data_IF_189458029973
#
_entry.id   IF_189458029973
#
_cell.length_a   1.000
_cell.length_b   1.000
_cell.length_c   1.000
_cell.angle_alpha   90.00
_cell.angle_beta   90.00
_cell.angle_gamma   90.00
#
_symmetry.space_group_name_H-M   'P 1'
#
loop_
_entity.id
_entity.type
_entity.pdbx_description
1 polymer ?
#
# COMPACT_ATOMS: atom_id res chain seq x y z
N UNK A 1 -10.57 -16.74 16.62
CA UNK A 1 -10.71 -16.14 15.66
C UNK A 1 -9.33 -16.53 15.38
N UNK A 2 -8.47 -16.80 14.17
CA UNK A 2 -7.23 -17.12 13.43
C UNK A 2 -6.42 -16.01 12.77
N UNK A 3 -5.90 -15.65 14.31
CA UNK A 3 -4.61 -14.49 14.04
C UNK A 3 -3.90 -14.30 12.73
N UNK A 4 -3.64 -15.96 12.21
CA UNK A 4 -2.90 -15.80 10.93
C UNK A 4 -3.55 -15.34 9.46
N UNK A 5 -4.65 -15.31 9.94
CA UNK A 5 -5.42 -14.90 8.43
C UNK A 5 -5.51 -13.38 8.52
N UNK A 6 -5.15 -12.52 9.59
CA UNK A 6 -5.46 -11.15 9.74
C UNK A 6 -4.29 -10.64 9.47
N UNK A 7 -3.03 -11.27 9.63
CA UNK A 7 -1.72 -10.90 9.72
C UNK A 7 -1.09 -10.84 8.00
N UNK A 8 -1.97 -12.09 7.63
CA UNK A 8 -1.68 -12.05 5.70
C UNK A 8 -2.27 -11.28 5.20
N UNK A 9 -3.43 -10.14 5.67
CA UNK A 9 -4.24 -9.15 4.93
C UNK A 9 -3.90 -7.91 5.14
N UNK A 10 -2.99 -7.77 6.80
CA UNK A 10 -2.45 -6.19 7.16
C UNK A 10 -1.05 -6.73 7.08
N UNK A 11 -0.78 -6.26 5.75
CA UNK A 11 0.48 -6.45 5.65
C UNK A 11 1.38 -4.64 5.33
N UNK A 12 2.37 -4.45 5.49
CA UNK A 12 3.07 -3.28 5.13
C UNK A 12 2.26 -2.22 3.81
N UNK A 13 2.86 -3.29 2.80
CA UNK A 13 2.09 -2.68 1.36
C UNK A 13 0.37 -2.70 1.29
N UNK A 14 -0.14 -4.04 2.15
CA UNK A 14 -1.78 -3.55 2.14
C UNK A 14 -2.40 -2.37 2.90
N UNK A 15 -1.33 -1.79 3.92
CA UNK A 15 -1.84 -0.59 5.03
C UNK A 15 -1.37 0.31 3.66
N UNK A 16 -0.43 0.63 2.77
CA UNK A 16 0.17 1.68 1.47
C UNK A 16 -0.98 1.66 1.13
N UNK A 17 -1.64 0.49 0.70
CA UNK A 17 -2.76 0.48 -0.50
C UNK A 17 -3.87 0.79 0.27
N UNK A 18 -4.06 0.89 1.54
CA UNK A 18 -5.45 1.25 2.39
C UNK A 18 -5.55 2.70 2.44
N UNK A 19 -4.17 3.26 2.34
CA UNK A 19 -3.81 5.33 2.29
C UNK A 19 -4.07 5.43 1.21
N UNK A 20 -3.68 4.54 0.01
CA UNK A 20 -4.33 5.11 -1.22
C UNK A 20 -5.79 5.25 -1.68
N UNK A 21 -6.42 3.88 -1.07
CA UNK A 21 -8.01 3.50 -0.88
C UNK A 21 -8.23 5.20 -0.73
N UNK A 22 -7.69 5.77 0.38
CA UNK A 22 -8.44 6.72 1.56
C UNK A 22 -8.18 7.96 0.31
N UNK A 23 -6.80 8.00 0.07
CA UNK A 23 -6.82 9.41 -0.87
C UNK A 23 -8.03 9.17 -2.08
N UNK A 24 -7.99 8.44 -2.68
CA UNK A 24 -9.17 8.24 -3.99
C UNK A 24 -10.12 8.50 -2.92
N UNK A 25 -10.93 8.22 -1.87
CA UNK A 25 -12.22 8.40 -1.37
C UNK A 25 -12.53 10.22 -1.31
N UNK A 26 -11.06 10.48 -0.50
CA UNK A 26 -11.28 12.27 -0.08
C UNK A 26 -11.12 13.10 -1.38
N UNK A 27 -10.57 11.96 -2.50
CA UNK A 27 -10.15 12.81 -3.69
C UNK A 27 -12.01 12.89 -4.41
N UNK A 28 -12.64 11.96 -4.13
CA UNK A 28 -13.83 12.01 -4.56
C UNK A 28 -15.60 12.10 -4.26
N UNK A 29 -15.25 12.42 -2.84
CA UNK A 29 -16.18 13.24 -1.93
C UNK A 29 -15.52 15.03 -2.06
N UNK A 30 -14.97 15.79 -2.56
CA UNK A 30 -15.04 16.97 -2.53
C UNK A 30 -13.96 17.33 -3.75
N UNK A 31 -14.58 16.96 -5.31
CA UNK A 31 -13.65 16.95 -6.35
C UNK A 31 -13.70 18.73 -6.63
N UNK A 32 -14.32 19.73 -6.05
CA UNK A 32 -13.88 21.13 -6.31
C UNK A 32 -12.60 21.12 -6.05
N UNK A 33 -12.11 21.31 -4.82
CA UNK A 33 -10.75 21.60 -4.42
C UNK A 33 -9.35 20.79 -5.51
N UNK A 34 -8.82 21.84 -5.63
CA UNK A 34 -7.49 21.48 -6.86
C UNK A 34 -6.91 20.30 -6.07
N UNK A 35 -6.72 20.09 -4.46
CA UNK A 35 -5.83 19.69 -3.62
C UNK A 35 -6.47 17.49 -4.13
N UNK A 36 -7.76 17.89 -3.73
CA UNK A 36 -8.61 16.47 -3.50
C UNK A 36 -8.36 16.01 -5.27
N UNK A 37 -8.27 16.77 -6.16
CA UNK A 37 -8.04 16.07 -7.54
C UNK A 37 -6.69 15.43 -7.84
N UNK A 38 -5.50 16.20 -7.00
CA UNK A 38 -4.05 15.51 -7.02
C UNK A 38 -4.59 14.21 -6.11
N UNK A 39 -5.00 14.34 -4.90
CA UNK A 39 -5.17 12.77 -4.28
C UNK A 39 -5.87 11.65 -4.48
N UNK A 40 -7.03 12.21 -5.71
CA UNK A 40 -7.59 11.03 -6.57
C UNK A 40 -6.53 10.67 -7.60
N UNK A 41 -5.93 11.37 -8.29
CA UNK A 41 -4.86 11.05 -9.03
C UNK A 41 -3.88 10.40 -8.64
N UNK A 42 -3.27 10.82 -7.66
CA UNK A 42 -2.01 9.84 -6.76
C UNK A 42 -2.50 8.76 -6.15
N UNK A 43 -3.41 8.85 -5.75
CA UNK A 43 -4.07 7.52 -4.88
C UNK A 43 -4.13 6.34 -5.59
N UNK A 44 -4.54 6.59 -6.78
CA UNK A 44 -4.92 5.11 -7.79
C UNK A 44 -3.58 4.58 -7.98
N UNK A 45 -2.34 4.92 -8.82
CA UNK A 45 -1.16 4.55 -8.47
C UNK A 45 -0.56 3.91 -6.98
N UNK A 46 -0.98 5.09 -6.39
CA UNK A 46 -0.71 4.32 -4.66
C UNK A 46 -0.79 3.11 -4.15
N UNK A 47 -2.56 2.99 -4.58
CA UNK A 47 -3.80 1.50 -4.23
C UNK A 47 -3.18 0.44 -5.19
N UNK A 48 -2.92 0.52 -6.83
CA UNK A 48 -2.79 -0.45 -7.11
C UNK A 48 -1.76 -0.83 -7.14
N UNK A 49 -0.61 0.19 -7.25
CA UNK A 49 0.84 -0.12 -7.26
C UNK A 49 1.19 -0.71 -6.25
N UNK A 50 0.79 -0.82 -5.21
CA UNK A 50 1.09 -1.36 -3.55
C UNK A 50 0.52 -2.99 -3.39
N UNK A 51 -1.12 -2.96 -3.70
CA UNK A 51 -1.50 -4.00 -4.15
C UNK A 51 -1.14 -4.79 -4.76
N UNK A 52 -0.57 -4.63 -6.05
CA UNK A 52 -0.05 -5.56 -7.23
C UNK A 52 1.09 -5.77 -6.87
N UNK A 53 2.45 -5.17 -5.88
CA UNK A 53 3.55 -5.34 -5.53
C UNK A 53 3.31 -6.10 -4.60
N UNK A 54 2.39 -6.40 -3.65
CA UNK A 54 2.17 -6.86 -2.62
C UNK A 54 1.82 -8.79 -3.15
N UNK A 55 0.84 -8.71 -4.35
CA UNK A 55 0.57 -9.93 -5.24
C UNK A 55 1.90 -10.41 -5.38
N UNK A 56 2.52 -9.59 -6.35
CA UNK A 56 3.90 -10.56 -7.00
C UNK A 56 4.30 -10.79 -5.96
N UNK A 57 4.48 -10.21 -4.36
CA UNK A 57 5.71 -10.78 -3.47
C UNK A 57 5.07 -11.98 -3.18
N UNK A 58 3.72 -11.79 -2.46
CA UNK A 58 2.99 -12.64 -2.21
C UNK A 58 3.37 -14.39 -3.12
N UNK A 59 2.73 -14.27 -4.00
CA UNK A 59 3.34 -15.20 -5.11
C UNK A 59 5.22 -15.55 -5.32
N UNK A 60 5.72 -15.01 -5.15
CA UNK A 60 7.39 -14.99 -4.96
C UNK A 60 7.66 -15.72 -3.59
N UNK A 61 7.39 -15.62 -2.58
CA UNK A 61 7.84 -15.73 -1.21
C UNK A 61 6.68 -17.04 -0.68
N UNK A 62 5.65 -17.60 -1.87
CA UNK A 62 5.24 -18.93 -1.60
C UNK A 62 4.21 -19.07 -0.59
N UNK A 63 3.51 -17.67 -0.10
CA UNK A 63 2.64 -17.93 0.93
C UNK A 63 2.79 -17.91 2.13
N UNK A 64 4.44 -17.56 2.26
CA UNK A 64 5.09 -17.88 3.71
C UNK A 64 4.80 -16.18 4.80
N UNK A 65 4.18 -16.16 4.88
CA UNK A 65 3.74 -14.19 5.58
C UNK A 65 4.73 -13.97 6.46
N UNK A 66 5.38 -14.99 7.20
CA UNK A 66 6.28 -14.03 7.54
C UNK A 66 7.49 -13.56 6.82
N UNK A 67 7.68 -14.33 5.97
CA UNK A 67 8.84 -13.73 4.66
C UNK A 67 8.12 -12.66 4.02
N UNK A 68 7.06 -12.79 3.95
CA UNK A 68 6.44 -11.17 3.00
C UNK A 68 6.07 -9.97 3.83
N UNK A 69 6.10 -10.61 5.18
CA UNK A 69 6.18 -9.03 5.87
C UNK A 69 7.41 -8.52 5.78
N UNK A 70 8.41 -9.75 6.10
CA UNK A 70 10.01 -8.82 5.70
C UNK A 70 10.51 -8.59 4.93
N UNK A 71 10.17 -9.09 3.89
CA UNK A 71 10.46 -8.08 2.51
C UNK A 71 9.72 -7.09 1.81
N UNK A 72 8.29 -7.41 2.75
CA UNK A 72 7.13 -5.59 2.42
C UNK A 72 8.06 -4.52 3.17
N UNK A 73 8.34 -4.70 4.33
CA UNK A 73 8.42 -4.01 5.51
C UNK A 73 9.89 -3.33 5.24
N UNK A 74 11.10 -4.25 4.29
CA UNK A 74 12.30 -3.53 3.97
C UNK A 74 11.68 -2.60 2.32
N UNK A 75 11.02 -3.20 1.91
CA UNK A 75 10.40 -2.12 0.93
C UNK A 75 10.41 -1.07 1.20
N UNK A 76 8.75 -0.77 2.02
CA UNK A 76 8.50 0.73 2.49
C UNK A 76 9.44 1.26 2.93
N UNK A 77 10.15 0.59 4.38
CA UNK A 77 11.08 1.86 4.52
C UNK A 77 12.19 1.85 3.96
N UNK A 78 12.76 1.10 2.61
CA UNK A 78 13.57 1.47 1.34
C UNK A 78 13.11 3.28 1.01
N UNK A 79 11.12 2.97 0.70
CA UNK A 79 11.02 3.95 -0.27
C UNK A 79 10.96 5.47 0.14
N UNK A 80 10.71 4.65 2.10
CA UNK A 80 10.38 6.24 2.72
C UNK A 80 11.82 6.92 3.00
N UNK A 81 12.74 5.78 3.12
CA UNK A 81 14.01 6.40 3.49
C UNK A 81 14.74 7.29 1.85
N UNK A 82 14.26 6.90 0.67
CA UNK A 82 14.33 7.40 -0.51
C UNK A 82 13.78 8.48 -1.10
N UNK A 83 12.43 8.51 -0.24
CA UNK A 83 11.74 10.08 -0.24
C UNK A 83 11.97 10.76 0.72
N UNK A 84 12.97 10.71 1.44
CA UNK A 84 13.00 11.17 3.09
C UNK A 84 14.14 11.95 2.44
N UNK A 85 15.15 11.59 1.48
CA UNK A 85 16.75 12.18 1.13
C UNK A 85 16.10 12.49 -0.09
N UNK A 86 15.39 12.71 -1.07
CA UNK A 86 14.89 13.51 -2.14
C UNK A 86 14.31 14.66 -1.97
#
# INVERSE_FOLDING_TARGET
>A
MNFSKVFDIITPLMILAGMGVIMIGYGFVDMKRENNVLQFIFGIPIALGAAGVHFLIRRAVGYKTLTMWIVEAIIVLFLGYVYSKS
#
